data_IF_410348704653
#
_entry.id   IF_410348704653
#
_cell.length_a   1.000
_cell.length_b   1.000
_cell.length_c   1.000
_cell.angle_alpha   90.00
_cell.angle_beta   90.00
_cell.angle_gamma   90.00
#
_symmetry.space_group_name_H-M   'P 1'
#
loop_
_entity.id
_entity.type
_entity.pdbx_description
1 polymer ?
#
# COMPACT_ATOMS: atom_id res chain seq x y z
N UNK A 1 10.79 32.42 53.80
CA UNK A 1 10.68 31.13 52.82
C UNK A 1 10.75 31.54 51.53
N UNK A 2 12.34 31.26 51.06
CA UNK A 2 12.12 30.90 49.61
C UNK A 2 12.19 29.88 49.05
N UNK A 3 11.22 29.55 48.17
CA UNK A 3 11.02 28.39 47.37
C UNK A 3 11.94 27.77 46.42
N UNK A 4 12.69 26.89 46.77
CA UNK A 4 13.70 26.52 45.89
C UNK A 4 12.87 25.07 44.56
N UNK A 5 12.76 25.80 43.89
CA UNK A 5 12.60 24.98 41.97
C UNK A 5 13.65 24.21 41.65
N UNK A 6 13.64 22.92 41.75
CA UNK A 6 14.46 22.00 41.45
C UNK A 6 13.66 21.96 40.01
N UNK A 7 15.18 22.12 38.96
CA UNK A 7 14.32 22.00 37.61
C UNK A 7 15.16 20.77 37.08
N UNK A 8 14.36 19.65 37.37
CA UNK A 8 15.17 18.10 37.25
C UNK A 8 15.31 18.39 35.71
N UNK A 9 16.31 18.73 34.53
CA UNK A 9 16.30 18.59 33.23
C UNK A 9 17.09 17.21 33.21
N UNK A 10 15.69 16.32 32.59
CA UNK A 10 15.96 15.32 31.70
C UNK A 10 17.11 15.33 30.83
N UNK A 11 18.50 14.74 30.97
CA UNK A 11 19.45 15.03 29.75
C UNK A 11 18.79 13.45 28.86
N UNK A 12 18.29 13.93 28.17
CA UNK A 12 18.20 12.81 26.78
C UNK A 12 19.33 12.77 26.12
N UNK A 13 20.23 11.66 26.16
CA UNK A 13 21.04 11.11 25.72
C UNK A 13 20.87 10.55 24.29
N UNK A 14 21.24 11.41 23.36
CA UNK A 14 20.63 10.43 21.66
C UNK A 14 21.43 9.65 21.37
N UNK A 15 20.46 8.55 22.15
CA UNK A 15 20.92 7.33 21.05
C UNK A 15 19.67 7.34 20.03
N UNK A 16 20.50 7.74 18.78
CA UNK A 16 19.28 7.45 17.47
C UNK A 16 18.85 5.56 17.81
N UNK A 17 17.42 5.80 18.55
CA UNK A 17 16.69 4.40 18.38
C UNK A 17 16.51 4.33 16.88
N UNK A 18 17.14 3.37 16.13
CA UNK A 18 16.45 3.07 15.23
C UNK A 18 15.57 3.01 15.20
N UNK A 19 14.58 3.42 14.36
CA UNK A 19 13.07 3.73 13.99
C UNK A 19 12.85 2.04 13.99
N UNK A 20 11.82 1.18 14.96
CA UNK A 20 11.53 -0.11 14.43
C UNK A 20 10.16 0.23 12.79
N UNK A 21 10.79 0.07 12.62
CA UNK A 21 9.92 0.03 10.91
C UNK A 21 9.18 -1.45 10.90
N UNK A 22 8.36 -1.52 10.48
CA UNK A 22 7.37 -2.75 9.85
C UNK A 22 8.25 -3.12 8.37
N UNK A 23 9.44 -4.13 8.09
CA UNK A 23 9.76 -4.39 6.81
C UNK A 23 8.63 -5.04 6.11
N UNK A 24 8.26 -4.67 5.35
CA UNK A 24 7.21 -5.55 3.96
C UNK A 24 8.52 -6.15 3.29
N UNK A 25 8.71 -7.55 3.25
CA UNK A 25 9.68 -8.27 3.04
C UNK A 25 9.34 -7.97 1.25
N UNK A 26 10.00 -8.16 -0.24
CA UNK A 26 9.73 -8.39 -1.41
C UNK A 26 11.17 -9.64 -2.06
N UNK A 27 10.28 -10.15 -2.54
CA UNK A 27 11.17 -11.41 -3.46
C UNK A 27 11.08 -10.79 -4.61
N UNK A 28 11.76 -10.46 -5.54
CA UNK A 28 11.74 -9.96 -6.67
C UNK A 28 12.42 -10.58 -8.02
N UNK A 29 11.68 -11.34 -9.11
CA UNK A 29 11.95 -11.78 -9.97
C UNK A 29 12.05 -11.47 -11.17
N UNK A 30 12.92 -11.56 -12.19
CA UNK A 30 12.42 -11.27 -13.80
C UNK A 30 12.48 -12.76 -14.07
N UNK A 31 11.70 -12.63 -15.35
CA UNK A 31 11.55 -13.59 -16.20
C UNK A 31 12.66 -13.58 -17.14
N UNK A 32 13.19 -14.72 -17.78
CA UNK A 32 13.85 -14.62 -18.73
C UNK A 32 13.44 -14.83 -19.98
N UNK A 33 13.72 -14.22 -21.28
CA UNK A 33 13.70 -14.23 -22.34
C UNK A 33 13.88 -16.14 -23.03
N UNK A 34 12.44 -17.20 -23.34
CA UNK A 34 13.24 -18.23 -23.61
C UNK A 34 13.89 -18.72 -23.92
N UNK A 35 13.88 -17.57 -25.42
CA UNK A 35 14.71 -17.96 -26.79
C UNK A 35 16.33 -17.45 -26.56
N UNK A 36 16.62 -16.52 -25.33
CA UNK A 36 18.09 -16.06 -25.21
C UNK A 36 18.40 -16.10 -23.72
N UNK A 37 17.63 -16.90 -22.93
CA UNK A 37 17.65 -16.80 -21.49
C UNK A 37 18.55 -15.40 -20.80
N UNK A 38 17.89 -14.48 -21.47
CA UNK A 38 18.64 -13.11 -20.90
C UNK A 38 17.15 -12.14 -20.26
N UNK A 39 17.30 -11.36 -18.80
CA UNK A 39 16.44 -10.35 -19.17
C UNK A 39 15.88 -9.55 -19.82
N UNK A 40 14.44 -8.76 -20.25
CA UNK A 40 14.86 -7.89 -21.03
C UNK A 40 15.36 -7.18 -21.13
N UNK A 41 15.82 -6.07 -22.23
CA UNK A 41 16.61 -4.52 -21.95
C UNK A 41 15.90 -4.18 -21.25
N UNK A 42 17.37 -3.28 -20.79
CA UNK A 42 16.51 -1.94 -19.80
C UNK A 42 16.29 -2.85 -18.13
N UNK A 43 16.13 -4.04 -18.03
CA UNK A 43 15.75 -4.70 -16.88
C UNK A 43 17.18 -4.90 -15.67
N UNK A 44 17.13 -4.05 -15.08
CA UNK A 44 18.21 -4.24 -14.29
C UNK A 44 18.36 -4.12 -12.69
N UNK A 45 19.45 -4.65 -11.80
CA UNK A 45 19.53 -4.56 -10.26
C UNK A 45 19.18 -2.85 -10.17
N UNK A 46 20.57 -2.29 -10.56
CA UNK A 46 20.26 -0.77 -10.21
C UNK A 46 19.02 0.20 -10.06
N UNK A 47 18.16 0.02 -11.47
CA UNK A 47 16.79 0.43 -11.86
C UNK A 47 16.07 -0.19 -10.93
N UNK A 48 16.15 -1.23 -10.34
CA UNK A 48 14.80 -1.82 -9.46
C UNK A 48 15.36 -0.94 -7.77
N UNK A 49 16.48 -1.23 -7.48
CA UNK A 49 17.08 -0.61 -6.41
C UNK A 49 17.18 0.67 -6.03
N UNK A 50 16.67 1.56 -7.04
CA UNK A 50 16.10 3.10 -6.90
C UNK A 50 14.49 3.08 -6.94
N UNK A 51 13.90 1.94 -7.59
CA UNK A 51 12.04 2.22 -7.68
C UNK A 51 12.05 1.84 -6.10
N UNK A 52 12.97 0.99 -5.18
CA UNK A 52 12.74 0.54 -3.60
C UNK A 52 13.05 1.81 -2.78
N UNK A 53 14.55 2.66 -3.50
CA UNK A 53 14.27 3.88 -2.61
C UNK A 53 13.31 4.79 -2.72
N UNK A 54 12.58 4.99 -3.82
CA UNK A 54 11.63 5.44 -4.52
C UNK A 54 9.86 5.22 -3.43
N UNK A 55 10.06 4.07 -3.37
CA UNK A 55 8.55 3.53 -2.55
C UNK A 55 9.09 3.65 -1.03
N UNK A 56 10.46 3.72 -0.61
CA UNK A 56 10.38 3.71 0.96
C UNK A 56 10.95 5.53 1.17
N UNK A 57 10.90 6.48 0.37
CA UNK A 57 10.75 7.88 0.66
C UNK A 57 8.91 8.06 0.54
N UNK A 58 8.30 7.82 -0.35
CA UNK A 58 6.76 7.61 0.13
C UNK A 58 5.90 7.24 1.25
N UNK A 59 7.00 5.63 1.32
CA UNK A 59 5.88 5.31 2.62
C UNK A 59 6.75 5.95 3.57
N UNK A 60 7.64 6.70 4.02
CA UNK A 60 7.99 7.32 4.70
C UNK A 60 7.58 8.78 5.03
N UNK A 61 6.90 9.31 4.03
CA UNK A 61 6.14 10.37 4.28
C UNK A 61 4.49 10.02 4.26
N UNK A 62 4.17 8.89 4.41
CA UNK A 62 2.64 8.27 4.99
C UNK A 62 2.41 8.37 6.36
N UNK A 63 3.93 8.20 7.20
CA UNK A 63 4.19 8.71 8.48
C UNK A 63 3.80 7.50 9.66
N UNK A 64 3.43 6.02 8.68
CA UNK A 64 2.99 4.64 9.47
C UNK A 64 4.35 3.68 9.73
N UNK A 65 5.27 4.24 9.39
CA UNK A 65 6.48 3.10 9.62
C UNK A 65 6.45 1.65 9.40
N UNK A 66 5.93 1.54 7.91
CA UNK A 66 6.42 0.72 7.04
C UNK A 66 7.80 1.27 6.13
N UNK A 67 8.45 0.21 5.93
CA UNK A 67 9.69 -0.09 5.12
C UNK A 67 9.65 -1.12 4.12
N UNK A 68 9.82 -1.34 2.83
CA UNK A 68 10.42 -1.68 1.70
C UNK A 68 11.56 -2.86 2.11
N UNK A 69 11.71 -3.71 2.05
CA UNK A 69 13.10 -4.68 2.51
C UNK A 69 13.25 -5.54 1.44
N UNK A 70 13.83 -5.23 -0.05
CA UNK A 70 13.69 -6.16 -0.97
C UNK A 70 15.15 -7.22 -0.63
N UNK A 71 14.62 -8.43 -0.90
CA UNK A 71 15.40 -9.60 -0.12
C UNK A 71 16.02 -10.09 -1.18
N UNK A 72 17.47 -10.04 -0.65
CA UNK A 72 18.56 -10.30 -1.79
C UNK A 72 18.89 -8.47 -2.10
N UNK A 73 19.78 -8.36 -2.87
CA UNK A 73 20.29 -6.89 -3.89
C UNK A 73 20.23 -6.98 -4.95
N UNK A 74 19.95 -8.21 -5.68
CA UNK A 74 19.36 -8.87 -7.06
C UNK A 74 18.44 -9.09 -7.41
N UNK A 75 18.32 -9.13 -8.38
CA UNK A 75 17.02 -9.71 -8.73
C UNK A 75 17.27 -10.72 -9.35
N UNK A 76 16.28 -12.17 -9.15
CA UNK A 76 16.30 -13.48 -8.94
C UNK A 76 15.65 -13.62 -10.54
N UNK A 77 17.15 -14.80 -11.37
CA UNK A 77 16.40 -14.78 -12.37
C UNK A 77 15.50 -15.92 -12.27
N UNK A 78 14.72 -16.24 -13.05
CA UNK A 78 13.89 -17.20 -13.30
C UNK A 78 13.14 -17.90 -14.84
N UNK A 79 13.07 -18.63 -15.13
CA UNK A 79 13.03 -19.12 -16.43
C UNK A 79 14.20 -19.07 -17.29
N UNK A 80 14.14 -19.38 -18.54
CA UNK A 80 15.76 -19.52 -19.74
C UNK A 80 15.60 -20.32 -20.36
N UNK A 81 16.63 -20.59 -21.03
CA UNK A 81 16.91 -22.13 -21.94
C UNK A 81 15.98 -23.36 -21.63
N UNK A 82 16.41 -23.85 -20.71
CA UNK A 82 16.87 -24.79 -20.23
C UNK A 82 14.95 -25.14 -19.10
N UNK A 83 14.30 -24.61 -19.22
CA UNK A 83 13.17 -24.69 -18.64
C UNK A 83 12.05 -24.60 -19.51
N UNK A 84 11.98 -26.11 -20.18
CA UNK A 84 10.96 -26.48 -20.96
C UNK A 84 9.95 -26.86 -20.32
N UNK A 85 8.75 -25.77 -20.58
CA UNK A 85 7.51 -26.22 -20.19
C UNK A 85 7.07 -25.77 -18.93
N UNK A 86 7.65 -25.82 -17.94
CA UNK A 86 7.33 -25.86 -16.60
C UNK A 86 7.77 -24.85 -15.36
N UNK A 87 8.48 -24.08 -15.90
CA UNK A 87 9.35 -22.85 -15.51
C UNK A 87 8.12 -21.34 -16.10
N UNK A 88 9.07 -20.28 -15.40
CA UNK A 88 8.18 -19.19 -15.64
C UNK A 88 8.42 -18.77 -17.09
N UNK A 89 9.10 -18.95 -17.49
CA UNK A 89 9.80 -18.61 -19.14
C UNK A 89 8.60 -18.54 -20.23
N UNK A 90 7.44 -19.11 -19.87
CA UNK A 90 6.59 -19.28 -20.61
C UNK A 90 5.45 -18.25 -20.89
N UNK A 91 5.78 -17.45 -19.56
CA UNK A 91 4.86 -16.41 -19.27
C UNK A 91 5.81 -14.69 -19.35
N UNK A 92 6.50 -14.55 -19.94
CA UNK A 92 7.57 -14.02 -20.30
C UNK A 92 7.34 -12.60 -21.47
N UNK A 93 6.47 -12.83 -22.26
CA UNK A 93 5.67 -12.30 -22.83
C UNK A 93 4.01 -13.02 -23.18
N UNK A 94 3.19 -12.39 -22.32
CA UNK A 94 1.86 -12.62 -22.28
C UNK A 94 1.04 -11.68 -21.82
N UNK A 95 0.00 -11.40 -22.74
CA UNK A 95 -0.74 -10.13 -22.79
C UNK A 95 -1.95 -10.46 -21.63
N UNK A 96 -1.30 -10.26 -20.40
CA UNK A 96 -2.15 -10.28 -19.11
C UNK A 96 -3.33 -9.35 -18.93
N UNK A 97 -3.59 -8.39 -19.96
CA UNK A 97 -4.47 -7.23 -19.43
C UNK A 97 -5.65 -7.40 -21.13
N UNK A 98 -5.00 -7.60 -22.01
CA UNK A 98 -6.03 -7.60 -23.13
C UNK A 98 -6.49 -8.97 -23.57
N UNK A 99 -5.41 -9.97 -23.29
CA UNK A 99 -6.01 -11.05 -23.94
C UNK A 99 -7.05 -12.07 -22.87
N UNK A 100 -8.30 -12.58 -23.97
CA UNK A 100 -9.83 -12.93 -23.59
C UNK A 100 -9.18 -13.91 -22.35
N UNK A 101 -8.04 -14.18 -22.07
CA UNK A 101 -7.75 -15.21 -20.96
C UNK A 101 -7.06 -14.71 -20.09
N UNK A 102 -6.68 -13.14 -20.03
CA UNK A 102 -5.43 -12.52 -19.29
C UNK A 102 -5.93 -13.10 -18.10
N UNK A 103 -6.52 -13.15 -17.04
CA UNK A 103 -6.99 -13.20 -15.64
C UNK A 103 -6.26 -14.85 -15.79
N UNK A 104 -7.57 -15.79 -16.37
CA UNK A 104 -6.98 -17.10 -16.12
C UNK A 104 -5.69 -17.48 -16.27
N UNK A 105 -4.46 -17.02 -17.14
CA UNK A 105 -3.30 -16.97 -17.14
C UNK A 105 -2.30 -17.03 -16.25
N UNK A 106 -2.95 -15.38 -15.63
CA UNK A 106 -2.04 -15.13 -14.03
C UNK A 106 -2.33 -15.62 -13.10
N UNK A 107 -4.01 -16.35 -13.06
CA UNK A 107 -4.11 -17.23 -11.93
C UNK A 107 -3.35 -18.69 -12.20
N UNK A 108 -3.14 -19.03 -13.17
CA UNK A 108 -2.35 -20.14 -13.73
C UNK A 108 -0.90 -19.60 -12.70
N UNK A 109 -0.37 -18.75 -13.49
CA UNK A 109 0.96 -18.51 -13.12
C UNK A 109 1.07 -18.66 -11.76
N UNK A 110 0.25 -17.93 -10.59
CA UNK A 110 0.42 -17.86 -9.83
C UNK A 110 -0.11 -19.51 -8.83
N UNK A 111 -1.10 -19.98 -9.45
CA UNK A 111 -1.21 -21.08 -8.53
C UNK A 111 0.08 -22.09 -9.34
N UNK A 112 0.55 -22.19 -10.63
CA UNK A 112 2.28 -22.81 -10.42
C UNK A 112 3.27 -22.24 -9.66
N UNK A 113 3.46 -20.62 -9.22
CA UNK A 113 4.68 -20.68 -8.90
C UNK A 113 4.42 -21.04 -7.35
N UNK A 114 3.03 -21.12 -6.63
CA UNK A 114 3.14 -21.68 -5.33
C UNK A 114 3.22 -23.23 -5.27
N UNK A 115 2.70 -23.85 -5.96
CA UNK A 115 2.94 -25.50 -6.57
C UNK A 115 4.12 -25.76 -6.14
N UNK A 116 5.29 -24.99 -6.91
CA UNK A 116 6.71 -24.99 -7.47
C UNK A 116 7.48 -24.38 -7.16
N UNK A 117 7.35 -24.01 -6.05
CA UNK A 117 8.34 -22.87 -5.51
C UNK A 117 9.66 -22.56 -5.72
N UNK A 118 10.38 -23.97 -6.12
CA UNK A 118 11.67 -23.98 -6.48
C UNK A 118 11.77 -23.17 -8.14
N UNK A 119 11.18 -24.20 -8.63
CA UNK A 119 11.49 -23.26 -9.78
C UNK A 119 10.61 -22.01 -10.59
N UNK A 120 9.70 -21.59 -9.68
CA UNK A 120 9.58 -20.02 -9.90
C UNK A 120 10.20 -18.96 -8.73
N UNK A 121 11.30 -19.39 -7.97
CA UNK A 121 11.75 -18.60 -6.85
C UNK A 121 10.29 -17.97 -5.90
N UNK A 122 9.60 -18.80 -5.56
CA UNK A 122 8.38 -18.53 -4.26
C UNK A 122 8.96 -18.49 -3.52
N UNK A 123 8.55 -17.03 -2.46
CA UNK A 123 8.99 -17.29 -1.62
C UNK A 123 7.51 -16.71 -0.58
N UNK A 124 6.95 -17.56 0.53
CA UNK A 124 5.96 -17.68 1.02
C UNK A 124 6.45 -16.58 1.99
N UNK A 125 7.17 -15.93 2.48
CA UNK A 125 7.66 -15.38 3.79
C UNK A 125 7.76 -13.57 2.70
N UNK A 126 7.51 -13.36 1.41
CA UNK A 126 7.65 -12.27 0.53
C UNK A 126 6.54 -11.72 -0.18
N UNK A 127 6.46 -10.35 -0.58
CA UNK A 127 5.46 -10.29 -1.54
C UNK A 127 6.05 -10.56 -3.06
N UNK A 128 5.41 -11.48 -3.71
CA UNK A 128 6.07 -12.40 -4.89
C UNK A 128 6.07 -11.37 -6.20
N UNK A 129 7.32 -10.73 -6.58
CA UNK A 129 7.02 -9.66 -7.82
C UNK A 129 7.80 -10.27 -8.99
N UNK A 130 7.13 -10.18 -9.95
CA UNK A 130 7.46 -11.23 -11.44
C UNK A 130 7.60 -10.13 -12.54
N UNK A 131 8.95 -9.33 -12.61
CA UNK A 131 9.00 -8.66 -13.88
C UNK A 131 9.20 -9.53 -15.07
N UNK A 132 8.23 -8.86 -16.15
CA UNK A 132 7.76 -10.07 -16.92
C UNK A 132 7.25 -8.72 -18.54
N UNK A 133 7.28 -8.83 -19.71
CA UNK A 133 7.27 -8.55 -20.80
C UNK A 133 6.11 -8.92 -21.16
N UNK A 134 5.15 -7.26 -21.29
CA UNK A 134 3.61 -7.19 -21.68
C UNK A 134 4.10 -6.91 -23.12
N UNK A 135 3.32 -8.07 -24.04
CA UNK A 135 2.40 -7.70 -25.40
C UNK A 135 2.56 -6.82 -25.28
N UNK A 136 2.75 -5.26 -25.49
CA UNK A 136 2.39 -4.25 -26.39
C UNK A 136 1.34 -3.45 -25.19
N UNK A 137 1.42 -3.42 -24.18
CA UNK A 137 0.78 -3.05 -23.11
C UNK A 137 1.55 -2.04 -22.33
N UNK A 138 1.82 -1.30 -21.36
CA UNK A 138 2.73 -0.86 -20.43
C UNK A 138 1.35 -0.87 -19.17
N UNK A 139 1.09 -2.16 -18.86
CA UNK A 139 0.35 -2.22 -17.39
C UNK A 139 1.44 -3.32 -16.72
N UNK A 140 0.82 -2.85 -14.83
CA UNK A 140 1.27 -3.70 -14.25
C UNK A 140 -0.55 -4.52 -13.45
N UNK A 141 -0.56 -5.56 -13.37
CA UNK A 141 -1.26 -6.43 -13.12
C UNK A 141 -1.17 -7.18 -11.04
N UNK A 142 -2.35 -6.59 -10.50
CA UNK A 142 -2.53 -7.35 -9.22
C UNK A 142 -3.54 -7.42 -9.28
N UNK A 143 -4.49 -8.72 -8.84
CA UNK A 143 -5.53 -9.30 -8.82
C UNK A 143 -6.11 -8.43 -7.40
N UNK A 144 -7.36 -8.06 -7.19
CA UNK A 144 -7.71 -7.62 -6.15
C UNK A 144 -9.31 -8.28 -5.91
N UNK A 145 -9.66 -8.83 -5.10
CA UNK A 145 -8.41 -9.13 -3.78
C UNK A 145 -8.44 -10.23 -4.02
N UNK A 146 -6.71 -11.06 -3.47
CA UNK A 146 -6.53 -12.10 -3.18
C UNK A 146 -5.49 -12.65 -4.06
N UNK A 147 -4.79 -12.00 -4.54
CA UNK A 147 -3.84 -12.41 -5.29
C UNK A 147 -2.53 -12.33 -4.96
N UNK A 148 -1.31 -13.15 -5.00
CA UNK A 148 -0.21 -13.49 -4.16
C UNK A 148 0.66 -13.03 -4.93
N UNK A 149 0.59 -12.80 -6.03
CA UNK A 149 2.07 -12.46 -6.74
C UNK A 149 1.55 -10.79 -7.57
N UNK A 150 2.56 -10.05 -7.72
CA UNK A 150 2.60 -8.93 -8.37
C UNK A 150 3.27 -9.60 -10.09
N UNK A 151 2.50 -9.03 -11.21
CA UNK A 151 3.14 -8.90 -12.36
C UNK A 151 3.34 -7.55 -12.99
N UNK A 152 4.78 -7.32 -12.80
CA UNK A 152 4.94 -5.99 -13.75
C UNK A 152 5.72 -6.06 -15.09
N UNK A 153 5.32 -5.11 -15.26
CA UNK A 153 6.22 -4.93 -16.90
C UNK A 153 7.70 -4.30 -17.24
N UNK A 154 8.04 -4.82 -17.21
CA UNK A 154 9.95 -4.68 -17.52
C UNK A 154 9.93 -3.42 -18.66
N UNK A 155 8.73 -2.96 -19.13
CA UNK A 155 9.51 -1.34 -20.25
C UNK A 155 9.94 -0.84 -18.87
N UNK A 156 8.79 -0.34 -18.37
CA UNK A 156 8.13 0.64 -17.77
C UNK A 156 7.65 0.80 -16.26
N UNK A 157 7.18 -0.24 -16.02
CA UNK A 157 6.61 -0.78 -14.50
C UNK A 157 7.50 -0.49 -13.78
N UNK A 158 8.20 -1.79 -13.69
CA UNK A 158 9.33 -2.03 -12.75
C UNK A 158 10.44 -0.70 -12.19
N UNK A 159 10.17 0.09 -13.15
CA UNK A 159 10.90 1.20 -13.13
C UNK A 159 10.54 2.47 -12.08
N UNK A 160 9.48 2.43 -11.83
CA UNK A 160 8.47 3.41 -11.47
C UNK A 160 8.16 3.25 -10.29
N UNK A 161 8.78 3.46 -8.94
CA UNK A 161 8.08 3.39 -7.80
C UNK A 161 6.83 3.86 -7.02
N UNK A 162 6.09 4.61 -7.94
CA UNK A 162 4.62 4.94 -7.41
C UNK A 162 3.69 4.14 -8.28
N UNK A 163 4.11 3.04 -9.40
CA UNK A 163 3.24 1.92 -9.70
C UNK A 163 3.36 0.90 -9.46
N UNK A 164 4.63 0.42 -8.71
CA UNK A 164 4.85 -0.87 -8.10
C UNK A 164 4.28 -0.78 -6.46
N UNK A 165 4.41 0.52 -5.88
CA UNK A 165 4.12 1.20 -4.44
C UNK A 165 2.24 0.94 -4.80
N UNK A 166 1.73 1.61 -5.67
CA UNK A 166 0.08 1.04 -6.33
C UNK A 166 0.21 -0.31 -6.18
N UNK A 167 0.49 -1.53 -6.73
CA UNK A 167 0.31 -2.94 -7.24
C UNK A 167 0.35 -3.47 -5.47
N UNK A 168 1.26 -2.78 -5.32
CA UNK A 168 1.56 -3.21 -3.55
C UNK A 168 0.70 -3.14 -2.26
N UNK A 169 -0.52 -2.10 -3.08
CA UNK A 169 -1.89 -1.56 -2.21
C UNK A 169 -2.73 -2.08 -2.91
N UNK A 170 -2.91 -2.75 -3.57
CA UNK A 170 -3.90 -3.69 -3.99
C UNK A 170 -3.14 -4.98 -3.43
N UNK A 171 -2.12 -5.50 -3.03
CA UNK A 171 -1.85 -6.71 -2.22
C UNK A 171 -2.30 -6.49 -1.04
N UNK A 172 -2.33 -5.10 -0.12
CA UNK A 172 -2.71 -4.91 0.85
C UNK A 172 -4.32 -4.51 1.08
N UNK A 173 -4.91 -4.80 -0.11
CA UNK A 173 -6.42 -5.01 0.29
C UNK A 173 -7.17 -3.43 -0.31
N UNK A 174 -5.96 -2.71 -0.98
CA UNK A 174 -6.41 -1.31 -1.33
C UNK A 174 -7.77 -1.36 -2.58
N UNK A 175 -8.29 -0.59 -2.66
CA UNK A 175 -9.11 -0.09 -4.24
C UNK A 175 -8.51 0.74 -4.58
N UNK A 176 -9.09 0.83 -5.67
CA UNK A 176 -8.72 2.44 -6.98
C UNK A 176 -10.25 2.99 -6.01
N UNK A 177 -9.72 3.83 -6.24
CA UNK A 177 -11.03 5.56 -6.02
C UNK A 177 -11.49 5.53 -6.67
N UNK A 178 -11.57 5.41 -7.60
CA UNK A 178 -12.61 4.88 -9.05
C UNK A 178 -13.54 3.94 -8.81
N UNK A 179 -13.31 3.14 -7.80
CA UNK A 179 -14.49 1.62 -8.30
C UNK A 179 -15.80 2.30 -7.85
N UNK A 180 -16.71 1.39 -9.03
CA UNK A 180 -17.86 2.02 -8.75
C UNK A 180 -18.78 2.92 -9.64
N UNK A 181 -17.35 3.34 -10.23
CA UNK A 181 -17.60 4.39 -11.52
C UNK A 181 -18.71 4.01 -12.58
N UNK A 182 -19.18 5.30 -13.59
CA UNK A 182 -20.13 4.97 -14.59
C UNK A 182 -19.39 5.75 -15.56
N UNK A 183 -19.73 5.15 -17.20
CA UNK A 183 -19.08 6.03 -18.53
C UNK A 183 -20.74 5.70 -18.84
N UNK A 184 -21.34 6.92 -19.14
CA UNK A 184 -22.83 7.24 -19.34
C UNK A 184 -22.89 7.57 -20.81
N UNK A 185 -23.68 7.15 -21.57
CA UNK A 185 -23.87 7.98 -22.97
C UNK A 185 -25.32 9.17 -22.70
N UNK A 186 -25.40 9.96 -23.45
CA UNK A 186 -25.99 11.02 -23.21
C UNK A 186 -27.32 11.08 -23.01
N UNK A 187 -27.76 9.68 -23.28
CA UNK A 187 -29.12 8.94 -22.50
C UNK A 187 -29.58 8.80 -21.36
N UNK A 188 -28.15 8.46 -20.45
CA UNK A 188 -28.38 7.77 -19.17
C UNK A 188 -27.90 6.24 -19.87
N UNK A 189 -28.46 5.37 -20.81
CA UNK A 189 -27.64 4.46 -20.89
C UNK A 189 -25.89 3.88 -20.57
N UNK A 190 -25.70 2.77 -20.39
CA UNK A 190 -24.11 2.46 -19.72
C UNK A 190 -23.41 2.49 -21.28
N UNK A 191 -21.94 3.50 -21.22
CA UNK A 191 -21.61 3.43 -21.78
C UNK A 191 -20.08 2.44 -22.59
N UNK A 192 -19.71 1.88 -23.34
CA UNK A 192 -18.34 1.23 -23.17
C UNK A 192 -17.30 2.02 -24.19
N UNK A 193 -17.31 2.85 -24.46
CA UNK A 193 -16.30 3.42 -25.28
C UNK A 193 -14.93 4.46 -24.31
N UNK A 194 -15.28 3.94 -22.94
CA UNK A 194 -14.13 4.54 -21.92
C UNK A 194 -14.46 5.84 -21.81
N UNK A 195 -13.31 6.34 -21.65
CA UNK A 195 -13.41 8.23 -21.90
C UNK A 195 -13.55 8.92 -23.11
N UNK A 196 -14.39 8.49 -23.83
CA UNK A 196 -14.93 9.34 -25.01
C UNK A 196 -16.90 9.18 -24.70
N UNK A 197 -17.20 9.00 -23.95
CA UNK A 197 -18.21 8.62 -23.23
C UNK A 197 -18.91 10.27 -22.71
N UNK A 198 -20.67 10.76 -23.08
CA UNK A 198 -21.04 12.01 -22.79
C UNK A 198 -21.08 12.38 -21.26
N UNK A 199 -21.40 11.32 -20.40
CA UNK A 199 -21.08 11.64 -19.26
C UNK A 199 -20.21 10.67 -18.00
N UNK A 200 -19.61 11.12 -17.01
CA UNK A 200 -18.74 10.67 -16.22
C UNK A 200 -19.46 10.77 -14.99
N UNK A 201 -19.72 9.43 -13.96
CA UNK A 201 -20.44 9.64 -12.65
C UNK A 201 -19.18 8.91 -11.97
N UNK A 202 -18.59 10.08 -10.91
CA UNK A 202 -17.43 9.12 -10.18
C UNK A 202 -17.78 8.18 -8.92
N UNK A 203 -17.19 7.07 -9.10
CA UNK A 203 -17.17 6.13 -8.15
C UNK A 203 -16.61 6.49 -6.83
N UNK A 204 -17.33 6.02 -5.54
CA UNK A 204 -16.56 6.54 -4.34
C UNK A 204 -16.72 5.06 -3.40
N UNK A 205 -16.33 3.97 -3.92
CA UNK A 205 -16.65 2.83 -3.31
C UNK A 205 -15.39 1.72 -3.59
N UNK A 206 -14.29 2.79 -2.95
CA UNK A 206 -13.03 1.92 -2.45
C UNK A 206 -13.40 1.31 -1.14
N UNK A 207 -14.08 1.40 -0.33
CA UNK A 207 -14.31 0.69 0.98
C UNK A 207 -13.62 1.50 1.79
N UNK A 208 -13.59 2.85 1.96
CA UNK A 208 -13.24 3.49 3.18
C UNK A 208 -13.63 4.71 2.88
N UNK A 209 -13.71 5.64 4.14
CA UNK A 209 -14.97 6.64 4.36
C UNK A 209 -14.53 8.33 4.12
N UNK A 210 -12.86 8.64 4.44
CA UNK A 210 -12.17 9.59 4.07
C UNK A 210 -11.87 10.18 2.49
N UNK A 211 -12.06 8.98 1.26
CA UNK A 211 -12.02 9.62 -0.14
C UNK A 211 -13.21 9.86 -0.46
N UNK A 212 -13.09 10.91 -1.71
CA UNK A 212 -14.65 11.11 -1.82
C UNK A 212 -14.47 10.59 -3.12
N UNK A 213 -15.73 10.99 -4.30
CA UNK A 213 -16.05 10.26 -5.68
C UNK A 213 -14.92 10.82 -6.41
N UNK A 214 -14.57 9.69 -7.18
CA UNK A 214 -13.21 9.84 -8.46
C UNK A 214 -13.59 9.08 -9.85
N UNK A 215 -13.06 9.56 -10.44
CA UNK A 215 -13.32 8.63 -12.25
C UNK A 215 -11.71 8.58 -13.02
N UNK A 216 -11.73 7.89 -13.55
CA UNK A 216 -10.24 7.36 -13.80
C UNK A 216 -10.57 8.57 -15.40
N UNK A 217 -11.36 9.05 -15.89
CA UNK A 217 -11.69 9.78 -17.18
C UNK A 217 -12.20 11.14 -16.85
N UNK A 218 -11.33 11.70 -15.44
CA UNK A 218 -11.68 13.25 -14.93
C UNK A 218 -9.95 13.31 -15.31
N UNK A 219 -9.72 14.73 -15.82
CA UNK A 219 -8.51 14.70 -16.69
C UNK A 219 -7.68 16.27 -15.52
N UNK A 220 -8.35 16.88 -14.79
CA UNK A 220 -7.82 17.89 -13.80
C UNK A 220 -8.32 18.07 -12.49
N UNK A 221 -8.05 18.68 -11.08
CA UNK A 221 -9.04 18.81 -9.95
C UNK A 221 -10.74 19.37 -10.44
N UNK A 222 -10.60 20.25 -11.49
CA UNK A 222 -11.67 21.01 -11.48
C UNK A 222 -12.44 20.04 -11.65
N UNK A 223 -12.62 19.17 -12.67
CA UNK A 223 -13.38 17.60 -12.93
C UNK A 223 -13.73 17.14 -11.71
N UNK A 224 -12.76 16.74 -10.75
CA UNK A 224 -13.12 16.02 -9.90
C UNK A 224 -13.96 17.15 -8.45
N UNK A 225 -13.73 18.36 -8.55
CA UNK A 225 -14.75 19.14 -8.25
C UNK A 225 -15.93 19.50 -8.39
N UNK A 226 -15.99 19.25 -10.07
CA UNK A 226 -17.04 19.48 -10.61
C UNK A 226 -18.15 18.13 -10.13
N UNK A 227 -17.48 16.95 -10.27
CA UNK A 227 -18.39 16.04 -9.80
C UNK A 227 -18.90 15.96 -8.71
N UNK A 228 -18.09 16.61 -7.28
CA UNK A 228 -18.23 15.98 -6.06
C UNK A 228 -19.25 17.22 -5.36
N UNK A 229 -18.84 18.33 -6.03
CA UNK A 229 -19.67 19.91 -5.40
C UNK A 229 -20.38 20.76 -6.54
N UNK A 230 -20.54 20.34 -7.83
CA UNK A 230 -20.65 21.19 -9.05
C UNK A 230 -20.23 22.53 -8.75
N UNK A 231 -18.85 22.77 -8.63
CA UNK A 231 -18.19 23.72 -9.05
C UNK A 231 -17.10 23.55 -9.01
N UNK A 232 -16.33 24.97 -9.52
CA UNK A 232 -14.89 24.90 -10.41
C UNK A 232 -14.06 24.75 -8.57
N UNK A 233 -12.89 24.33 -9.00
CA UNK A 233 -11.83 24.29 -7.65
C UNK A 233 -11.80 24.93 -7.00
N UNK A 234 -11.75 26.07 -7.89
CA UNK A 234 -11.25 27.81 -6.80
C UNK A 234 -12.24 28.31 -6.17
N UNK A 235 -13.29 27.88 -7.13
CA UNK A 235 -14.32 28.29 -5.94
C UNK A 235 -15.15 27.20 -4.92
N UNK A 236 -14.35 26.36 -4.49
CA UNK A 236 -14.33 25.42 -3.64
C UNK A 236 -14.07 26.04 -2.25
N UNK A 237 -14.54 25.66 -1.15
CA UNK A 237 -14.03 25.76 0.31
C UNK A 237 -12.42 25.01 0.40
N UNK A 238 -11.92 25.93 0.97
CA UNK A 238 -10.59 25.24 1.20
C UNK A 238 -10.58 23.78 1.29
N UNK A 239 -10.98 23.34 2.69
CA UNK A 239 -11.94 22.21 3.06
C UNK A 239 -11.84 21.07 2.06
N UNK A 240 -12.89 21.56 1.45
CA UNK A 240 -12.95 20.87 -0.34
C UNK A 240 -11.79 20.94 -1.42
N UNK A 241 -11.52 22.08 -1.29
CA UNK A 241 -9.79 21.39 -2.19
C UNK A 241 -8.61 20.70 -1.77
N UNK A 242 -8.82 20.63 -0.22
CA UNK A 242 -8.18 19.05 0.68
C UNK A 242 -8.44 18.39 0.17
N UNK A 243 -10.02 17.87 0.16
CA UNK A 243 -10.81 16.67 -0.15
C UNK A 243 -10.04 16.21 -1.70
N UNK A 244 -10.15 17.40 -2.66
CA UNK A 244 -9.74 16.68 -4.25
C UNK A 244 -8.75 16.69 -4.03
N UNK A 245 -7.65 17.58 -3.66
CA UNK A 245 -6.41 17.43 -3.75
C UNK A 245 -5.86 15.97 -3.04
N UNK A 246 -6.28 15.44 -2.10
CA UNK A 246 -6.20 13.96 -1.87
C UNK A 246 -6.59 12.85 -2.73
N UNK A 247 -7.33 13.49 -3.53
CA UNK A 247 -7.62 12.17 -4.71
C UNK A 247 -7.21 12.49 -5.81
N UNK A 248 -6.67 14.06 -6.24
CA UNK A 248 -5.72 14.17 -7.13
C UNK A 248 -4.34 13.86 -7.01
N UNK A 249 -3.66 13.26 -5.99
CA UNK A 249 -2.74 12.79 -5.58
C UNK A 249 -2.48 11.52 -4.94
N UNK A 250 -4.03 11.07 -4.51
CA UNK A 250 -3.96 9.50 -4.08
C UNK A 250 -3.21 8.71 -5.02
N UNK A 251 -2.36 7.46 -4.08
CA UNK A 251 -1.93 6.36 -5.29
C UNK A 251 -2.69 5.54 -5.55
N UNK A 252 -3.82 5.27 -5.31
CA UNK A 252 -5.00 4.00 -5.62
C UNK A 252 -5.68 4.65 -7.11
N UNK A 253 -5.28 6.47 -7.17
CA UNK A 253 -6.07 7.10 -8.48
C UNK A 253 -5.23 6.82 -9.61
N UNK A 254 -5.50 6.70 -10.61
CA UNK A 254 -4.99 6.78 -12.04
C UNK A 254 -4.13 8.09 -11.95
N UNK A 255 -4.89 9.33 -11.30
CA UNK A 255 -4.03 10.68 -11.46
C UNK A 255 -2.73 10.51 -10.68
N UNK A 256 -3.11 10.13 -9.30
CA UNK A 256 -1.52 10.20 -8.34
C UNK A 256 -0.67 9.74 -8.76
N UNK A 257 -0.59 8.86 -9.67
CA UNK A 257 0.35 7.62 -10.02
C UNK A 257 1.12 8.37 -11.01
N UNK A 258 0.66 9.44 -11.71
CA UNK A 258 1.41 10.11 -12.71
C UNK A 258 2.70 11.38 -11.95
N UNK A 259 1.95 11.77 -10.99
CA UNK A 259 2.87 12.45 -9.90
C UNK A 259 4.20 11.88 -9.16
N UNK A 260 5.38 12.96 -8.69
CA UNK A 260 6.20 12.03 -7.99
C UNK A 260 6.04 12.27 -6.30
N UNK A 261 4.86 12.88 -5.82
CA UNK A 261 4.95 12.87 -4.59
C UNK A 261 3.35 12.20 -4.44
N UNK A 262 2.73 11.36 -3.81
CA UNK A 262 1.74 10.50 -4.08
C UNK A 262 1.64 10.33 -2.24
N UNK A 263 0.32 10.27 -2.09
CA UNK A 263 -0.56 10.05 -0.82
C UNK A 263 -1.45 8.83 -0.75
N UNK A 264 -1.69 7.81 0.73
CA UNK A 264 -2.80 7.24 0.63
C UNK A 264 -3.83 8.02 1.85
N UNK A 265 -5.24 8.20 2.13
CA UNK A 265 -5.88 8.64 2.84
C UNK A 265 -5.41 7.48 4.45
N UNK A 266 -6.11 8.46 5.50
CA UNK A 266 -5.58 7.80 6.47
C UNK A 266 -6.49 6.19 7.10
N UNK A 267 -7.99 6.35 6.42
CA UNK A 267 -8.48 5.33 6.39
C UNK A 267 -8.02 4.03 5.21
N UNK A 268 -7.19 4.55 4.13
CA UNK A 268 -6.74 3.93 2.81
C UNK A 268 -5.23 2.92 4.15
N UNK A 269 -4.74 4.00 4.62
CA UNK A 269 -3.52 3.52 5.61
C UNK A 269 -3.82 2.34 6.61
N UNK A 270 -5.36 2.49 7.27
CA UNK A 270 -5.43 1.96 8.36
C UNK A 270 -6.14 0.12 7.72
N UNK A 271 -6.67 0.40 6.72
CA UNK A 271 -6.85 -0.76 5.70
C UNK A 271 -5.73 -1.50 5.90
N UNK A 272 -4.84 -1.09 4.60
CA UNK A 272 -3.23 -1.79 4.79
C UNK A 272 -2.52 -1.96 5.64
N UNK A 273 -3.40 -1.30 6.45
CA UNK A 273 -2.31 -2.08 8.29
C UNK A 273 -2.95 -3.63 8.84
N UNK A 274 -4.52 -3.35 8.54
CA UNK A 274 -5.17 -4.41 9.29
C UNK A 274 -5.03 -5.34 8.19
N UNK A 275 -4.92 -5.06 6.75
CA UNK A 275 -4.77 -6.04 5.95
C UNK A 275 -3.03 -6.98 6.04
N UNK A 276 -2.27 -6.07 6.12
CA UNK A 276 -0.41 -6.05 6.44
C UNK A 276 -1.12 -7.33 7.65
N UNK A 277 -1.71 -7.12 8.52
CA UNK A 277 -1.87 -7.79 9.95
C UNK A 277 -2.20 -9.66 9.78
N UNK A 278 -3.49 -9.21 9.23
CA UNK A 278 -4.41 -10.56 9.42
C UNK A 278 -4.09 -11.11 8.05
N UNK A 279 -4.71 -10.75 6.89
CA UNK A 279 -4.34 -11.19 5.56
C UNK A 279 -2.90 -11.52 5.33
N UNK A 280 -2.02 -10.96 5.42
CA UNK A 280 -0.53 -11.25 4.55
C UNK A 280 0.37 -11.23 5.93
N UNK A 281 0.56 -12.31 7.33
CA UNK A 281 1.12 -11.86 8.32
C UNK A 281 2.50 -11.79 8.07
N UNK A 282 2.49 -13.03 6.88
CA UNK A 282 4.02 -14.05 6.50
C UNK A 282 5.36 -12.94 5.80
N UNK A 283 4.68 -11.58 5.12
CA UNK A 283 5.38 -10.69 4.23
C UNK A 283 6.07 -9.63 4.77
N UNK A 284 5.97 -9.51 6.92
CA UNK A 284 6.23 -8.47 7.67
C UNK A 284 7.06 -8.83 8.66
N UNK A 285 7.84 -8.02 9.22
CA UNK A 285 8.58 -8.22 10.90
C UNK A 285 7.97 -7.95 11.86
N UNK A 286 7.18 -6.97 11.44
CA UNK A 286 6.05 -6.74 12.98
C UNK A 286 5.19 -6.39 12.65
N UNK A 287 4.26 -5.88 13.34
CA UNK A 287 2.80 -6.14 13.60
C UNK A 287 2.02 -4.48 14.26
N UNK A 288 1.37 -3.80 13.34
CA UNK A 288 0.67 -1.90 13.39
C UNK A 288 -0.39 -2.49 14.58
N UNK A 289 -0.16 -1.94 15.74
CA UNK A 289 -1.44 -2.33 16.46
C UNK A 289 -2.02 -0.86 16.73
N UNK A 290 -3.35 -0.93 16.93
CA UNK A 290 -4.63 0.33 16.76
C UNK A 290 -4.59 0.53 18.56
N UNK A 291 -4.91 1.83 19.17
CA UNK A 291 -5.03 2.25 20.49
C UNK A 291 -6.20 3.33 20.59
N UNK A 292 -7.04 2.87 20.60
CA UNK A 292 -8.58 4.26 20.80
C UNK A 292 -9.46 4.29 22.30
N UNK A 293 -9.49 5.03 22.50
CA UNK A 293 -9.57 5.81 23.75
C UNK A 293 -11.59 5.77 24.04
N UNK A 294 -11.91 5.69 22.54
CA UNK A 294 -13.33 5.61 21.85
C UNK A 294 -13.72 4.35 21.57
N UNK A 295 -13.07 3.23 21.66
CA UNK A 295 -13.49 2.26 21.54
C UNK A 295 -13.01 1.14 22.43
N UNK A 296 -14.05 0.32 22.67
CA UNK A 296 -14.08 -0.59 23.74
C UNK A 296 -14.68 -1.89 23.56
N UNK A 297 -13.97 -2.67 22.24
CA UNK A 297 -14.08 -4.18 21.97
C UNK A 297 -13.96 -5.31 22.79
N UNK A 298 -15.12 -6.00 23.01
CA UNK A 298 -15.23 -7.49 23.98
C UNK A 298 -13.87 -8.46 23.57
N UNK A 299 -13.55 -8.34 22.21
CA UNK A 299 -12.33 -9.06 22.01
C UNK A 299 -11.03 -8.10 21.18
N UNK A 300 -10.58 -6.98 22.04
CA UNK A 300 -9.29 -6.04 21.15
C UNK A 300 -8.08 -7.26 20.70
N UNK A 301 -8.16 -6.91 19.46
CA UNK A 301 -6.94 -7.51 18.44
C UNK A 301 -5.57 -6.24 18.12
N UNK A 302 -6.31 -5.23 18.30
CA UNK A 302 -5.23 -4.22 17.82
C UNK A 302 -5.62 -3.52 16.08
N UNK A 303 -7.24 -4.39 15.86
CA UNK A 303 -7.30 -3.52 14.53
C UNK A 303 -7.68 -2.33 14.40
N UNK A 304 -7.83 -1.53 13.01
CA UNK A 304 -8.23 0.21 13.26
C UNK A 304 -9.58 -0.09 13.54
N UNK A 305 -10.72 -0.78 13.11
CA UNK A 305 -11.99 -0.22 12.63
C UNK A 305 -12.64 -1.31 14.59
N UNK A 306 -13.39 -0.01 15.27
CA UNK A 306 -13.65 -0.68 16.30
C UNK A 306 -15.50 -1.46 15.92
N UNK A 307 -15.45 -2.39 16.72
CA UNK A 307 -16.45 -3.55 16.25
C UNK A 307 -16.27 -4.58 17.02
N UNK A 308 -16.33 -5.86 16.79
CA UNK A 308 -16.29 -7.23 17.99
C UNK A 308 -14.81 -7.11 18.60
N UNK A 309 -14.26 -7.46 17.59
CA UNK A 309 -12.44 -7.15 17.30
C UNK A 309 -12.12 -5.53 17.17
N UNK A 310 -10.82 -5.36 17.42
CA UNK A 310 -10.45 -3.77 17.13
C UNK A 310 -10.00 -3.07 17.62
N UNK A 311 -9.21 -1.62 18.03
CA UNK A 311 -8.46 -1.21 18.79
C UNK A 311 -7.96 -1.75 20.03
N UNK A 312 -7.12 -1.45 20.55
CA UNK A 312 -7.29 -1.40 22.41
C UNK A 312 -7.65 -0.54 22.92
N UNK A 313 -8.63 -0.78 23.90
CA UNK A 313 -8.63 1.02 24.43
C UNK A 313 -7.75 1.45 25.33
N UNK A 314 -6.65 0.92 25.92
CA UNK A 314 -5.69 1.33 26.78
C UNK A 314 -4.25 1.22 26.37
N UNK A 315 -3.51 2.31 26.37
CA UNK A 315 -2.39 2.25 25.92
C UNK A 315 -1.44 1.06 26.56
N UNK A 316 -1.65 0.57 27.87
CA UNK A 316 -1.49 -0.73 29.03
C UNK A 316 -1.58 -2.00 28.24
N UNK A 317 -2.82 -1.65 27.39
CA UNK A 317 -3.06 -3.00 26.62
C UNK A 317 -2.61 -3.42 25.45
N UNK A 318 -2.34 -2.42 24.97
CA UNK A 318 -1.23 -2.82 23.21
C UNK A 318 -0.12 -2.56 23.77
N UNK A 319 0.29 -2.00 24.85
CA UNK A 319 1.67 -2.48 25.44
C UNK A 319 2.32 -3.81 25.38
N UNK A 320 0.89 -4.13 26.59
CA UNK A 320 1.38 -5.43 26.79
C UNK A 320 1.01 -6.54 25.54
N UNK A 321 -0.04 -6.92 24.43
CA UNK A 321 -0.15 -7.35 23.45
C UNK A 321 1.05 -7.28 22.86
N UNK A 322 2.00 -6.15 22.73
CA UNK A 322 3.16 -6.28 21.64
C UNK A 322 4.31 -6.90 21.09
N UNK A 323 5.20 -6.97 20.34
CA UNK A 323 5.79 -8.37 20.70
C UNK A 323 7.16 -7.60 21.19
N UNK A 324 7.86 -8.48 22.07
CA UNK A 324 8.88 -7.91 23.16
C UNK A 324 10.38 -7.83 21.75
N UNK A 325 10.50 -8.42 20.61
CA UNK A 325 11.02 -8.26 19.80
C UNK A 325 11.43 -7.29 19.27
N UNK A 326 10.60 -6.17 18.98
CA UNK A 326 10.67 -4.93 18.84
C UNK A 326 10.67 -4.28 17.87
N UNK A 327 9.64 -5.29 16.71
CA UNK A 327 9.44 -4.47 15.48
C UNK A 327 7.94 -4.22 15.70
N UNK A 328 6.67 -3.70 16.79
CA UNK A 328 5.71 -3.56 16.87
C UNK A 328 5.24 -1.67 16.66
N UNK A 329 4.84 -1.85 16.19
CA UNK A 329 4.20 -0.38 16.05
C UNK A 329 2.67 -0.15 16.75
N UNK A 330 2.59 0.74 17.75
CA UNK A 330 1.20 1.12 18.60
C UNK A 330 0.98 2.36 17.98
N UNK A 331 -0.02 2.58 17.14
CA UNK A 331 -0.63 3.91 16.43
C UNK A 331 -1.78 4.02 17.50
N UNK A 332 -2.04 5.74 18.14
CA UNK A 332 -2.76 5.87 19.02
C UNK A 332 -3.41 6.95 18.25
N UNK A 333 -5.02 6.53 18.47
CA UNK A 333 -5.92 7.94 17.56
C UNK A 333 -5.89 9.03 19.08
N UNK A 334 -6.03 9.86 18.23
CA UNK A 334 -5.88 11.66 19.04
C UNK A 334 -6.73 11.19 20.16
N UNK A 335 -6.20 11.78 21.13
CA UNK A 335 -7.02 11.58 22.66
C UNK A 335 -5.63 11.94 24.00
N UNK A 336 -6.19 12.02 25.35
CA UNK A 336 -5.38 12.03 26.22
C UNK A 336 -5.52 10.84 27.02
N UNK A 337 -4.07 10.12 26.99
CA UNK A 337 -4.10 8.54 27.77
C UNK A 337 -4.01 8.79 29.09
N UNK A 338 -4.16 9.10 29.71
CA UNK A 338 -4.38 9.57 31.30
C UNK A 338 -3.97 8.18 31.80
N UNK A 339 -3.02 7.61 31.78
CA UNK A 339 -2.20 6.38 31.87
C UNK A 339 -1.06 6.32 32.28
N UNK A 340 -0.23 6.09 33.31
CA UNK A 340 0.84 6.06 33.73
C UNK A 340 1.85 5.28 33.22
N UNK A 341 2.23 4.82 32.45
CA UNK A 341 3.25 3.72 32.13
C UNK A 341 4.67 3.73 31.74
N UNK A 342 4.63 2.32 32.76
CA UNK A 342 6.06 1.79 32.32
C UNK A 342 6.21 1.21 31.03
N UNK A 343 7.21 1.42 30.21
CA UNK A 343 7.30 0.83 28.57
C UNK A 343 8.67 0.18 29.03
N UNK A 344 8.54 -1.44 28.97
CA UNK A 344 9.89 -2.42 29.08
C UNK A 344 10.53 -2.69 27.63
N UNK A 345 9.71 -2.77 26.64
CA UNK A 345 9.22 -3.81 25.57
C UNK A 345 9.97 -2.31 24.44
N UNK A 346 10.84 -2.50 23.61
CA UNK A 346 11.25 -1.94 22.28
C UNK A 346 9.95 -1.80 21.41
N UNK A 347 9.19 -0.15 21.31
CA UNK A 347 7.81 -0.12 20.71
C UNK A 347 8.03 1.28 20.04
N UNK A 348 7.40 1.32 19.21
CA UNK A 348 7.33 2.20 17.94
C UNK A 348 6.10 3.04 18.54
N UNK A 349 5.66 4.25 18.70
CA UNK A 349 4.67 4.79 19.07
C UNK A 349 4.31 6.33 18.26
N UNK A 350 3.52 5.78 17.56
CA UNK A 350 2.73 6.64 16.56
C UNK A 350 1.82 7.49 17.27
N UNK A 351 1.04 9.18 16.86
CA UNK A 351 -0.32 9.11 16.60
C UNK A 351 -0.78 9.04 15.44
N UNK A 352 -1.92 9.14 15.24
CA UNK A 352 -2.70 8.84 14.30
C UNK A 352 -3.96 9.99 14.23
N UNK A 353 -4.19 10.93 13.24
CA UNK A 353 -5.69 11.87 13.35
C UNK A 353 -5.17 12.89 14.03
N UNK A 354 -3.95 12.99 14.38
CA UNK A 354 -3.61 14.25 15.53
C UNK A 354 -2.66 13.55 16.57
N UNK A 355 -2.86 14.71 17.86
CA UNK A 355 -2.40 14.62 18.94
C UNK A 355 -2.22 13.46 19.65
N UNK A 356 -1.19 12.36 20.17
CA UNK A 356 -2.03 11.56 21.11
C UNK A 356 -0.89 11.83 22.48
N UNK A 357 -1.55 12.43 23.84
CA UNK A 357 -1.04 12.08 25.02
C UNK A 357 -0.77 11.10 25.91
N UNK A 358 0.34 10.29 26.51
CA UNK A 358 0.63 9.98 27.29
C UNK A 358 0.65 9.82 28.70
N UNK A 359 0.76 9.33 29.93
CA UNK A 359 0.80 9.57 31.11
C UNK A 359 0.89 10.99 31.76
N UNK A 360 -0.34 11.70 31.47
CA UNK A 360 -0.73 12.94 32.04
C UNK A 360 -1.92 12.44 32.93
N UNK A 361 -2.00 12.84 33.99
CA UNK A 361 -3.18 12.21 35.31
C UNK A 361 -3.96 13.91 34.89
#
# INVERSE_FOLDING_TARGET
MKRFFCSFGVLLAGATLASADINIRLSVKAVLNPSTGFRQSGVTDLVFSNTVAGMNAMLNSYGRGYHIQWLGNALTNVGGLNQFNTGPSQYYSVDFVNATNGDALKDQFEANAINNPATYGWDASAVNIYIVQFGGANWNVCSFPGSQILLVNGVAGYSTATTVLHEIGHYFNLSHTFNGRQNLNSDNSTCTNGCNCAKFIGGGNDGVADTILDHDCWVDQDDIAQGNYAANYANITVSRQAAVDRIWNNLMSYHGRQHTTTLLTIDQLDRWSDSANDDRPAVRTGRTRFVDLNCSPPSPNGDSLCGTTGPYHTVAAGVTAANASGADILLLRTGNYNEPQTITKALTFRATRGSAIIGKP
#
